data_IF_356725181212
#
_entry.id   IF_356725181212
#
_cell.length_a   1.000
_cell.length_b   1.000
_cell.length_c   1.000
_cell.angle_alpha   90.00
_cell.angle_beta   90.00
_cell.angle_gamma   90.00
#
_symmetry.space_group_name_H-M   'P 1'
#
loop_
_entity.id
_entity.type
_entity.pdbx_description
1 polymer ?
#
# COMPACT_ATOMS: atom_id res chain seq x y z
N UNK A 1 6.50 -8.90 28.37
CA UNK A 1 6.29 -9.97 27.04
C UNK A 1 5.12 -9.65 25.83
N UNK A 2 5.27 -9.38 24.78
CA UNK A 2 4.89 -8.92 23.98
C UNK A 2 3.51 -10.35 23.71
N UNK A 3 1.97 -9.79 23.81
CA UNK A 3 1.15 -10.80 22.82
C UNK A 3 0.42 -10.37 21.83
N UNK A 4 0.04 -11.80 21.22
CA UNK A 4 -0.42 -11.56 19.94
C UNK A 4 -2.27 -11.83 19.57
N UNK A 5 -2.42 -10.76 19.37
CA UNK A 5 -4.41 -11.50 19.36
C UNK A 5 -4.51 -12.51 18.53
N UNK A 6 -4.99 -13.33 18.77
CA UNK A 6 -5.52 -14.79 17.95
C UNK A 6 -6.54 -14.22 16.50
N UNK A 7 -7.02 -13.08 17.06
CA UNK A 7 -7.84 -12.44 15.69
C UNK A 7 -7.79 -12.05 14.64
N UNK A 8 -6.86 -11.46 15.12
CA UNK A 8 -5.92 -10.71 14.01
C UNK A 8 -4.47 -10.43 13.58
N UNK A 9 -3.77 -11.29 14.44
CA UNK A 9 -2.51 -11.47 14.54
C UNK A 9 -1.26 -10.16 14.75
N UNK A 10 -1.74 -9.42 15.06
CA UNK A 10 -1.43 -7.89 15.33
C UNK A 10 -0.73 -8.06 16.51
N UNK A 11 0.21 -7.96 17.36
CA UNK A 11 1.29 -7.83 18.76
C UNK A 11 0.52 -6.41 19.52
N UNK A 12 0.67 -6.62 20.68
CA UNK A 12 -0.01 -5.59 21.56
C UNK A 12 0.71 -5.75 22.94
N UNK A 13 0.76 -4.91 24.03
CA UNK A 13 1.12 -4.75 25.20
C UNK A 13 0.28 -5.70 25.72
N UNK A 14 0.85 -6.28 26.82
CA UNK A 14 0.50 -7.06 27.92
C UNK A 14 -0.99 -6.63 28.63
N UNK A 15 -1.10 -5.68 29.08
CA UNK A 15 -1.53 -5.19 29.68
C UNK A 15 -2.88 -4.51 28.99
N UNK A 16 -3.18 -4.83 27.80
CA UNK A 16 -4.42 -4.53 26.98
C UNK A 16 -5.41 -5.21 26.97
N UNK A 17 -6.76 -5.31 27.75
CA UNK A 17 -7.60 -6.04 28.12
C UNK A 17 -8.46 -6.18 26.52
N UNK A 18 -8.59 -5.54 25.87
CA UNK A 18 -9.02 -5.11 24.46
C UNK A 18 -8.34 -5.09 23.04
N UNK A 19 -8.29 -5.81 22.09
CA UNK A 19 -7.33 -5.34 20.77
C UNK A 19 -7.70 -4.35 20.43
N UNK A 20 -6.91 -3.48 20.45
CA UNK A 20 -7.18 -2.23 19.66
C UNK A 20 -7.33 -1.51 18.30
N UNK A 21 -6.88 -2.80 17.71
CA UNK A 21 -7.28 -3.25 16.08
C UNK A 21 -8.47 -4.17 15.69
N UNK A 22 -9.02 -4.82 16.08
CA UNK A 22 -10.41 -5.66 15.69
C UNK A 22 -11.93 -6.03 17.25
N UNK A 23 -10.70 -5.06 18.05
CA UNK A 23 -12.12 -5.45 19.78
C UNK A 23 -12.13 -6.83 20.38
N UNK A 24 -11.18 -7.18 20.02
CA UNK A 24 -11.16 -8.66 20.73
C UNK A 24 -10.93 -8.59 22.14
N UNK A 25 -11.99 -8.76 22.48
CA UNK A 25 -11.87 -8.91 24.54
C UNK A 25 -11.17 -9.85 24.96
N UNK A 26 -9.65 -9.76 25.18
CA UNK A 26 -8.92 -11.18 25.99
C UNK A 26 -9.46 -11.70 27.17
N UNK A 27 -9.52 -12.78 27.76
CA UNK A 27 -10.46 -13.47 28.82
C UNK A 27 -9.32 -13.27 29.71
N UNK A 28 -10.09 -12.09 31.01
CA UNK A 28 -9.35 -11.89 32.10
C UNK A 28 -8.63 -13.34 32.68
N UNK A 29 -7.80 -13.95 32.40
CA UNK A 29 -7.28 -14.62 33.15
C UNK A 29 -7.77 -14.21 34.74
N UNK A 30 -8.21 -15.01 35.64
CA UNK A 30 -8.57 -15.09 36.74
C UNK A 30 -7.73 -14.59 38.37
N UNK A 31 -8.00 -13.47 38.83
CA UNK A 31 -6.67 -13.54 39.49
C UNK A 31 -6.64 -15.21 40.01
N UNK A 32 -5.26 -15.05 39.91
CA UNK A 32 -4.85 -16.76 40.40
C UNK A 32 -4.89 -16.01 42.00
N UNK A 33 -5.59 -16.26 42.66
CA UNK A 33 -5.81 -16.80 44.12
C UNK A 33 -4.76 -17.75 45.08
N UNK A 34 -3.43 -17.43 45.20
CA UNK A 34 -2.77 -17.77 45.67
C UNK A 34 -2.83 -18.12 47.21
N UNK A 35 -2.94 -19.30 47.89
CA UNK A 35 -3.06 -18.95 49.26
C UNK A 35 -2.46 -18.50 50.09
N UNK A 36 -2.46 -17.31 51.25
CA UNK A 36 -1.79 -16.66 51.62
C UNK A 36 -1.38 -17.44 52.76
N UNK A 37 -0.01 -17.31 52.71
CA UNK A 37 0.98 -18.06 54.00
C UNK A 37 0.96 -16.74 54.88
N UNK A 38 1.24 -17.10 56.15
CA UNK A 38 0.98 -15.95 57.35
C UNK A 38 2.19 -14.88 57.64
N UNK A 39 1.93 -13.83 57.36
CA UNK A 39 3.18 -12.90 57.48
C UNK A 39 4.20 -13.65 58.71
N UNK A 40 5.23 -13.45 57.88
CA UNK A 40 6.78 -13.08 59.37
C UNK A 40 6.75 -11.93 60.54
N UNK A 41 7.03 -12.59 61.89
CA UNK A 41 6.87 -11.44 62.96
C UNK A 41 7.68 -10.84 63.25
N UNK A 42 7.74 -9.85 63.15
CA UNK A 42 8.99 -8.64 63.30
C UNK A 42 9.11 -8.29 64.64
N UNK A 43 10.60 -8.76 64.94
CA UNK A 43 11.23 -8.55 66.16
C UNK A 43 11.86 -6.75 66.02
N UNK A 44 11.95 -5.73 66.82
CA UNK A 44 12.12 -4.04 66.25
C UNK A 44 13.45 -4.25 66.75
N UNK A 45 14.37 -3.34 65.64
CA UNK A 45 15.70 -3.79 65.81
C UNK A 45 16.24 -2.22 66.31
N UNK A 46 17.45 -1.85 67.41
CA UNK A 46 17.40 -1.09 67.92
C UNK A 46 17.73 0.44 67.54
N UNK A 47 17.66 1.14 67.99
CA UNK A 47 18.06 2.97 67.51
C UNK A 47 19.28 2.77 67.56
N UNK A 48 20.38 3.50 66.52
CA UNK A 48 21.68 4.25 67.16
C UNK A 48 21.91 5.44 67.14
N UNK A 49 22.87 6.13 68.21
CA UNK A 49 22.50 8.18 67.77
C UNK A 49 23.99 8.45 66.63
N UNK A 50 23.41 9.22 66.51
CA UNK A 50 24.15 9.70 65.23
C UNK A 50 25.95 10.40 65.84
N UNK A 51 26.84 9.81 65.08
CA UNK A 51 28.14 11.02 65.09
C UNK A 51 28.33 11.67 64.58
N UNK A 52 28.96 13.19 65.14
CA UNK A 52 29.56 14.59 64.44
C UNK A 52 31.40 14.06 64.18
N UNK A 53 31.87 15.23 63.81
CA UNK A 53 33.26 14.73 63.29
C UNK A 53 33.32 14.72 61.66
N UNK A 54 34.21 15.38 61.03
CA UNK A 54 35.31 16.57 61.34
C UNK A 54 35.68 16.81 59.87
N UNK A 55 36.35 18.11 59.69
CA UNK A 55 37.02 18.64 58.69
C UNK A 55 38.26 17.97 58.15
N UNK A 56 37.99 18.19 56.55
CA UNK A 56 39.50 18.49 56.08
C UNK A 56 39.65 19.44 54.64
N UNK A 57 40.18 20.53 54.34
CA UNK A 57 40.41 21.21 53.52
C UNK A 57 41.63 20.66 52.72
N UNK A 58 41.59 20.67 51.81
CA UNK A 58 42.83 21.10 50.37
C UNK A 58 42.26 21.41 49.13
N UNK A 59 42.23 22.63 48.30
CA UNK A 59 41.68 22.38 46.93
C UNK A 59 42.73 22.56 46.15
N UNK A 60 42.23 23.04 44.45
CA UNK A 60 43.15 23.25 43.85
C UNK A 60 42.01 23.47 42.27
N UNK A 61 41.80 24.57 41.78
CA UNK A 61 42.06 25.33 40.85
C UNK A 61 40.63 24.76 39.64
N UNK A 62 39.45 25.36 39.38
CA UNK A 62 38.58 25.70 38.19
C UNK A 62 39.51 25.47 36.83
N UNK A 63 38.71 24.67 35.78
CA UNK A 63 38.90 25.93 34.67
C UNK A 63 37.35 26.50 33.98
N UNK A 64 37.28 27.75 33.90
CA UNK A 64 35.56 28.58 33.91
C UNK A 64 34.97 27.44 33.11
N UNK A 65 33.71 27.62 33.26
CA UNK A 65 32.45 26.62 32.55
C UNK A 65 31.99 28.20 32.30
N UNK A 66 31.88 28.10 30.45
CA UNK A 66 30.54 29.21 30.23
C UNK A 66 29.23 29.47 30.83
N UNK A 67 28.98 30.90 30.93
CA UNK A 67 27.35 31.39 31.48
C UNK A 67 26.68 30.65 31.08
N UNK A 68 25.52 30.03 31.80
CA UNK A 68 24.22 29.31 31.45
C UNK A 68 23.79 30.55 30.50
N UNK A 69 23.22 29.59 29.51
CA UNK A 69 21.61 30.45 28.73
C UNK A 69 20.86 30.23 29.54
N UNK A 70 20.00 30.96 29.88
CA UNK A 70 18.41 30.54 30.72
C UNK A 70 17.78 29.40 29.97
N UNK A 71 17.77 28.20 30.60
CA UNK A 71 16.35 27.20 29.82
C UNK A 71 15.15 27.95 29.68
N UNK A 72 14.59 28.11 28.83
CA UNK A 72 13.10 28.62 28.40
C UNK A 72 12.75 27.13 29.59
N UNK A 73 11.87 28.38 30.55
CA UNK A 73 11.16 26.98 31.47
C UNK A 73 9.81 27.06 30.37
N UNK A 74 10.08 25.65 29.46
CA UNK A 74 8.18 25.25 28.90
C UNK A 74 7.60 25.21 30.35
N UNK A 75 6.40 26.12 30.21
CA UNK A 75 5.41 26.35 31.01
C UNK A 75 4.63 24.24 30.38
N UNK A 76 4.34 23.57 30.48
CA UNK A 76 3.91 22.70 30.05
C UNK A 76 2.56 22.98 30.24
N UNK A 77 1.44 23.22 28.91
CA UNK A 77 -0.20 23.65 29.27
C UNK A 77 -0.22 22.66 29.53
N UNK A 78 -0.92 21.92 30.46
CA UNK A 78 -1.62 21.02 31.11
C UNK A 78 -2.90 21.06 30.17
N UNK A 79 -3.00 19.31 29.27
CA UNK A 79 -3.49 19.32 28.15
C UNK A 79 -5.09 19.16 29.29
N UNK A 80 -6.27 19.71 28.76
CA UNK A 80 -7.75 19.68 29.03
C UNK A 80 -7.50 18.22 29.41
N UNK A 81 -7.87 17.71 30.83
CA UNK A 81 -8.05 16.09 31.41
C UNK A 81 -9.85 16.51 30.36
N UNK A 82 -9.64 15.53 29.65
CA UNK A 82 -11.21 15.32 29.43
C UNK A 82 -12.04 14.58 30.41
N UNK A 83 -12.72 15.37 30.61
CA UNK A 83 -13.95 14.05 31.86
C UNK A 83 -14.42 12.84 30.98
N UNK A 84 -14.01 11.52 31.48
CA UNK A 84 -13.52 10.01 31.26
C UNK A 84 -15.11 10.11 31.13
N UNK A 85 -16.69 10.66 31.28
CA UNK A 85 -18.05 10.63 31.16
C UNK A 85 -18.24 10.80 29.39
N UNK A 86 -17.59 11.41 28.99
CA UNK A 86 -17.54 12.00 27.81
C UNK A 86 -17.64 11.02 26.62
N UNK A 87 -17.04 9.93 26.88
CA UNK A 87 -17.30 8.48 25.25
C UNK A 87 -18.20 7.74 26.10
N UNK A 88 -19.01 7.50 27.01
CA UNK A 88 -19.80 6.51 27.68
C UNK A 88 -21.11 7.28 27.25
N UNK A 89 -21.29 7.76 26.65
CA UNK A 89 -22.39 8.99 26.09
C UNK A 89 -22.75 9.07 24.50
N UNK A 90 -21.97 8.12 23.75
CA UNK A 90 -21.90 7.98 22.24
C UNK A 90 -23.15 6.89 22.24
N UNK A 91 -24.53 7.05 21.49
CA UNK A 91 -25.53 6.42 21.54
C UNK A 91 -25.25 5.03 20.85
N UNK A 92 -25.36 3.78 21.86
CA UNK A 92 -25.02 2.62 20.68
C UNK A 92 -25.95 2.64 19.56
N UNK A 93 -26.93 3.10 19.39
CA UNK A 93 -27.66 2.87 18.01
C UNK A 93 -26.36 3.49 16.90
N UNK A 94 -25.72 4.74 16.93
CA UNK A 94 -24.47 4.99 16.33
C UNK A 94 -23.44 3.83 16.38
N UNK A 95 -23.15 3.40 16.43
CA UNK A 95 -22.14 2.58 16.97
C UNK A 95 -22.63 1.17 16.29
N UNK A 96 -23.69 0.55 16.39
CA UNK A 96 -24.24 -0.59 15.09
C UNK A 96 -24.37 0.15 13.88
N UNK A 97 -25.13 1.39 13.66
CA UNK A 97 -24.98 1.74 12.18
C UNK A 97 -23.76 1.39 11.82
N UNK A 98 -22.91 2.25 12.64
CA UNK A 98 -21.12 2.31 12.30
C UNK A 98 -20.29 0.77 11.97
N UNK A 99 -20.41 -0.08 12.41
CA UNK A 99 -20.41 -1.99 12.04
C UNK A 99 -21.15 -2.32 11.51
N UNK A 100 -22.27 -1.97 10.94
CA UNK A 100 -23.04 -2.89 9.87
C UNK A 100 -22.69 -1.83 8.61
N UNK A 101 -22.29 -0.58 8.62
CA UNK A 101 -21.68 -0.36 7.24
C UNK A 101 -20.16 -0.27 7.16
N UNK A 102 -19.69 -0.32 8.00
CA UNK A 102 -18.33 -1.28 7.76
C UNK A 102 -17.82 -2.84 7.24
N UNK A 103 -19.34 -2.88 7.42
CA UNK A 103 -19.22 -4.74 6.91
C UNK A 103 -19.49 -4.92 5.77
N UNK A 104 -20.16 -3.79 5.58
CA UNK A 104 -21.23 -3.76 4.14
C UNK A 104 -19.82 -3.20 2.97
N UNK A 105 -19.03 -2.17 3.78
CA UNK A 105 -18.11 -1.44 3.25
C UNK A 105 -16.64 -2.91 2.25
N UNK A 106 -16.17 -3.81 3.60
CA UNK A 106 -15.52 -4.67 3.32
C UNK A 106 -15.75 -5.97 2.09
N UNK A 107 -17.86 -6.21 2.14
CA UNK A 107 -17.70 -7.06 1.46
C UNK A 107 -17.73 -6.34 0.21
N UNK A 108 -18.16 -4.87 -0.17
CA UNK A 108 -18.27 -4.43 -1.15
C UNK A 108 -16.98 -4.18 -2.10
N UNK A 109 -15.94 -3.74 -0.83
CA UNK A 109 -14.66 -4.39 -0.97
C UNK A 109 -13.92 -5.89 -1.63
N UNK A 110 -14.26 -6.52 -1.35
CA UNK A 110 -13.90 -7.48 -1.87
C UNK A 110 -14.12 -8.36 -3.01
N UNK A 111 -15.42 -7.71 -3.20
CA UNK A 111 -16.27 -7.79 -4.74
C UNK A 111 -15.29 -6.98 -5.41
N UNK A 112 -14.98 -5.90 -5.60
CA UNK A 112 -14.38 -4.63 -6.02
C UNK A 112 -13.04 -5.33 -6.64
N UNK A 113 -12.15 -6.26 -5.62
CA UNK A 113 -11.03 -6.52 -5.35
C UNK A 113 -11.01 -7.65 -6.97
N UNK A 114 -12.39 -8.64 -6.43
CA UNK A 114 -12.17 -9.98 -7.10
C UNK A 114 -12.82 -9.71 -8.43
N UNK A 115 -13.52 -8.30 -9.32
CA UNK A 115 -13.90 -8.02 -10.22
C UNK A 115 -12.67 -7.37 -10.58
N UNK A 116 -11.74 -6.44 -10.00
CA UNK A 116 -10.53 -6.30 -10.34
C UNK A 116 -9.21 -6.73 -11.27
N UNK A 117 -9.10 -8.01 -10.36
CA UNK A 117 -8.18 -9.40 -10.25
C UNK A 117 -8.50 -10.43 -11.57
N UNK A 118 -10.12 -10.17 -12.12
CA UNK A 118 -10.50 -10.81 -12.91
C UNK A 118 -10.11 -10.27 -14.19
N UNK A 119 -10.40 -8.94 -14.05
CA UNK A 119 -10.23 -7.93 -15.35
C UNK A 119 -9.03 -7.76 -15.67
N UNK A 120 -8.18 -7.91 -15.15
CA UNK A 120 -6.36 -7.98 -15.57
C UNK A 120 -5.80 -9.50 -15.68
N UNK A 121 -7.11 -10.57 -14.90
CA UNK A 121 -6.03 -11.95 -15.62
C UNK A 121 -6.98 -12.08 -16.87
N UNK A 122 -7.98 -11.89 -17.60
CA UNK A 122 -8.62 -11.44 -18.82
C UNK A 122 -8.03 -10.43 -19.85
N UNK A 123 -7.41 -9.81 -19.66
CA UNK A 123 -6.73 -8.83 -20.47
C UNK A 123 -5.68 -9.47 -20.75
N UNK A 124 -4.68 -9.64 -19.25
CA UNK A 124 -3.31 -10.51 -19.82
C UNK A 124 -3.52 -11.54 -20.84
N UNK A 125 -4.96 -12.72 -20.60
CA UNK A 125 -5.33 -13.59 -21.42
C UNK A 125 -5.52 -13.23 -22.81
N UNK A 126 -6.03 -11.97 -22.96
CA UNK A 126 -6.27 -11.19 -24.31
C UNK A 126 -5.23 -11.03 -24.75
N UNK A 127 -4.06 -10.25 -24.16
CA UNK A 127 -3.12 -10.00 -25.10
C UNK A 127 -2.00 -10.73 -25.43
N UNK A 128 -2.42 -11.91 -24.60
CA UNK A 128 -1.45 -13.09 -25.48
C UNK A 128 -1.76 -14.14 -26.63
N UNK A 129 -3.41 -13.76 -26.84
CA UNK A 129 -3.62 -14.27 -28.42
C UNK A 129 -2.79 -13.60 -29.21
N UNK A 130 -3.02 -12.42 -29.67
CA UNK A 130 -2.14 -11.38 -30.47
C UNK A 130 -0.60 -11.84 -30.78
N UNK A 131 -0.34 -11.62 -29.75
CA UNK A 131 1.18 -11.87 -29.68
C UNK A 131 1.55 -13.20 -30.18
N UNK A 132 1.03 -14.68 -29.94
CA UNK A 132 0.76 -15.65 -30.19
C UNK A 132 1.05 -15.94 -31.88
N UNK A 133 -0.06 -15.21 -32.35
CA UNK A 133 -0.66 -15.09 -33.67
C UNK A 133 0.44 -14.72 -34.36
N UNK A 134 1.51 -13.13 -34.31
CA UNK A 134 2.31 -12.97 -34.53
C UNK A 134 3.67 -13.91 -34.86
N UNK A 135 3.78 -14.51 -33.50
CA UNK A 135 4.77 -15.54 -33.52
C UNK A 135 3.91 -16.27 -35.00
N UNK A 136 2.71 -17.16 -35.07
CA UNK A 136 2.65 -18.19 -35.64
C UNK A 136 3.11 -17.73 -37.08
N UNK A 137 2.28 -16.57 -37.97
CA UNK A 137 3.00 -15.76 -38.87
C UNK A 137 4.31 -15.04 -38.84
N UNK A 138 5.18 -15.05 -38.00
CA UNK A 138 5.99 -14.38 -38.11
C UNK A 138 6.96 -16.09 -38.89
N UNK A 139 6.51 -16.83 -38.45
CA UNK A 139 7.35 -18.50 -38.51
C UNK A 139 6.66 -18.91 -39.83
N UNK A 140 5.90 -18.80 -40.47
CA UNK A 140 4.85 -18.89 -41.53
C UNK A 140 6.00 -17.98 -42.73
N UNK A 141 6.32 -16.76 -42.54
CA UNK A 141 6.37 -15.92 -43.69
C UNK A 141 7.96 -15.54 -43.43
N UNK A 142 8.84 -16.30 -42.76
CA UNK A 142 10.34 -15.99 -42.24
C UNK A 142 10.46 -14.54 -42.08
N UNK A 143 9.74 -13.91 -41.06
CA UNK A 143 9.92 -13.02 -40.97
C UNK A 143 10.57 -12.96 -38.85
N UNK A 144 12.11 -13.64 -39.19
CA UNK A 144 12.28 -13.75 -37.78
C UNK A 144 12.62 -12.61 -36.85
N UNK A 145 12.70 -11.28 -37.30
CA UNK A 145 12.95 -10.15 -36.68
C UNK A 145 11.54 -9.92 -35.68
N UNK A 146 10.88 -10.37 -36.27
CA UNK A 146 9.36 -9.97 -35.31
C UNK A 146 9.32 -10.91 -33.80
N UNK A 147 10.17 -11.95 -34.22
CA UNK A 147 9.62 -13.30 -33.06
C UNK A 147 10.46 -12.60 -31.96
N UNK A 148 11.53 -11.92 -31.85
CA UNK A 148 12.29 -11.34 -30.40
C UNK A 148 11.07 -10.67 -29.68
N UNK A 149 10.85 -9.61 -30.57
CA UNK A 149 10.30 -8.61 -29.68
C UNK A 149 8.39 -9.28 -29.01
N UNK A 150 7.70 -10.11 -29.90
CA UNK A 150 6.94 -10.92 -29.24
C UNK A 150 7.26 -11.63 -28.44
N UNK A 151 8.12 -12.05 -28.09
CA UNK A 151 8.16 -13.83 -26.87
C UNK A 151 8.69 -12.63 -25.79
N UNK A 152 9.09 -11.62 -26.33
CA UNK A 152 9.44 -10.85 -24.89
C UNK A 152 7.83 -10.15 -24.19
N UNK A 153 7.07 -9.93 -25.23
CA UNK A 153 5.71 -8.98 -24.92
C UNK A 153 4.82 -10.98 -24.34
N UNK A 154 4.62 -11.91 -24.37
CA UNK A 154 4.51 -13.26 -23.76
C UNK A 154 4.72 -13.40 -22.60
N UNK A 155 6.20 -13.14 -22.16
CA UNK A 155 7.04 -13.24 -21.06
C UNK A 155 6.52 -11.85 -20.36
N UNK A 156 5.89 -10.79 -20.41
CA UNK A 156 5.66 -9.95 -20.10
C UNK A 156 4.27 -10.04 -19.57
N UNK A 157 3.65 -10.18 -20.35
CA UNK A 157 1.92 -10.94 -19.93
C UNK A 157 1.84 -12.19 -19.17
N UNK A 158 2.84 -13.10 -19.25
CA UNK A 158 2.59 -13.97 -18.31
C UNK A 158 3.14 -13.73 -16.49
N UNK A 159 3.87 -12.48 -16.82
CA UNK A 159 4.26 -12.36 -15.20
C UNK A 159 3.43 -11.22 -14.33
N UNK A 160 2.25 -10.36 -15.96
CA UNK A 160 1.04 -9.55 -15.57
C UNK A 160 0.31 -9.80 -14.84
N UNK A 161 -0.43 -11.41 -15.58
CA UNK A 161 -0.81 -12.56 -14.97
C UNK A 161 -0.60 -13.31 -13.72
N UNK A 162 0.50 -13.24 -13.55
CA UNK A 162 0.64 -14.22 -12.24
C UNK A 162 0.84 -12.89 -11.33
N UNK A 163 0.75 -11.64 -11.47
CA UNK A 163 0.45 -10.54 -10.84
C UNK A 163 -0.94 -10.59 -10.43
N UNK A 164 -2.13 -10.84 -11.29
CA UNK A 164 -3.01 -10.77 -11.00
C UNK A 164 -3.76 -12.21 -10.41
N UNK A 165 -3.40 -13.32 -10.25
CA UNK A 165 -3.62 -14.47 -9.15
C UNK A 165 -3.37 -13.50 -7.79
N UNK A 166 -1.81 -13.63 -7.83
CA UNK A 166 -1.45 -13.06 -6.55
C UNK A 166 -2.09 -12.38 -5.65
N UNK A 167 -2.56 -11.16 -6.77
CA UNK A 167 -3.39 -9.78 -6.44
C UNK A 167 -4.90 -10.56 -5.61
N UNK A 168 -5.54 -11.57 -6.46
CA UNK A 168 -6.59 -11.97 -5.94
C UNK A 168 -6.40 -13.45 -4.66
N UNK A 169 -5.11 -13.70 -4.89
CA UNK A 169 -4.85 -14.75 -3.53
C UNK A 169 -4.84 -13.95 -2.30
N UNK A 170 -3.90 -12.91 -2.49
CA UNK A 170 -3.96 -12.17 -1.12
C UNK A 170 -4.92 -11.71 0.10
N UNK A 171 -5.17 -12.21 0.73
CA UNK A 171 -6.38 -11.75 2.29
C UNK A 171 -6.65 -9.98 2.05
N UNK A 172 -5.69 -9.28 1.96
CA UNK A 172 -6.17 -8.33 1.65
C UNK A 172 -5.24 -7.70 0.74
N UNK A 173 -5.41 -5.94 0.20
CA UNK A 173 -4.57 -5.51 -0.62
C UNK A 173 -3.74 -5.22 -0.28
N UNK A 174 -2.95 -5.21 0.76
CA UNK A 174 -1.70 -5.31 1.18
C UNK A 174 -1.03 -5.99 0.29
N UNK A 175 -0.13 -5.18 -0.73
CA UNK A 175 0.57 -5.36 -1.61
C UNK A 175 1.38 -6.97 -1.02
N UNK A 176 1.48 -8.26 -1.66
CA UNK A 176 2.56 -8.52 -0.95
C UNK A 176 3.60 -8.15 -1.27
N UNK A 177 4.59 -8.11 -0.60
CA UNK A 177 5.52 -7.67 -1.24
C UNK A 177 6.60 -8.52 -2.28
N UNK A 178 5.83 -9.57 -2.50
CA UNK A 178 6.35 -10.06 -3.82
C UNK A 178 5.64 -9.34 -5.35
N UNK A 179 5.05 -8.83 -4.95
CA UNK A 179 3.56 -8.07 -6.45
C UNK A 179 4.04 -6.92 -6.84
N UNK A 180 4.93 -6.35 -5.93
CA UNK A 180 5.75 -4.66 -6.32
C UNK A 180 6.86 -4.78 -7.57
N UNK A 181 8.06 -5.94 -6.89
CA UNK A 181 9.12 -6.00 -7.78
C UNK A 181 8.24 -7.12 -9.33
N UNK A 182 7.35 -7.55 -9.05
CA UNK A 182 6.79 -8.17 -10.30
C UNK A 182 6.03 -7.67 -11.18
N UNK A 183 5.25 -6.44 -10.72
CA UNK A 183 5.36 -5.31 -11.44
C UNK A 183 5.66 -4.47 -12.07
N UNK A 184 7.20 -4.43 -11.37
CA UNK A 184 8.45 -3.80 -12.28
C UNK A 184 9.14 -4.34 -13.12
N UNK A 185 9.33 -5.93 -12.63
CA UNK A 185 9.99 -6.69 -13.42
C UNK A 185 8.89 -6.73 -14.98
N UNK A 186 7.68 -6.65 -15.24
CA UNK A 186 6.85 -6.42 -15.93
C UNK A 186 7.42 -5.39 -17.28
N UNK A 187 6.86 -4.39 -16.60
CA UNK A 187 7.69 -3.07 -16.86
C UNK A 187 9.16 -2.69 -17.52
N UNK A 188 9.89 -3.31 -16.78
CA UNK A 188 10.69 -3.53 -17.82
C UNK A 188 11.34 -4.04 -18.53
N UNK A 189 10.52 -5.42 -18.62
CA UNK A 189 10.54 -6.34 -20.14
C UNK A 189 9.83 -5.52 -21.11
N UNK A 190 8.57 -5.10 -20.63
CA UNK A 190 7.80 -4.12 -21.77
C UNK A 190 8.92 -3.16 -22.26
N UNK A 191 9.71 -2.27 -21.50
CA UNK A 191 10.45 -1.58 -22.03
C UNK A 191 11.41 -1.67 -22.85
N UNK A 192 11.76 -3.29 -22.63
CA UNK A 192 13.13 -3.63 -23.34
C UNK A 192 12.33 -4.47 -24.73
N UNK A 193 11.62 -4.76 -24.63
CA UNK A 193 10.46 -5.31 -25.68
C UNK A 193 10.27 -3.71 -26.99
N UNK A 194 10.11 -2.76 -26.15
CA UNK A 194 9.71 -1.58 -27.10
C UNK A 194 11.28 -1.25 -27.63
N UNK A 195 12.16 -0.90 -26.94
CA UNK A 195 14.01 -0.79 -26.98
C UNK A 195 13.82 -1.50 -28.44
N UNK A 196 14.07 -3.03 -28.42
CA UNK A 196 14.15 -3.93 -29.51
C UNK A 196 13.39 -3.74 -30.79
N UNK A 197 11.68 -3.63 -30.65
CA UNK A 197 11.04 -3.27 -31.62
C UNK A 197 11.36 -2.08 -32.28
N UNK A 198 11.57 -0.72 -31.28
CA UNK A 198 12.05 0.22 -32.28
C UNK A 198 13.18 0.01 -33.03
N UNK A 199 13.98 -0.66 -32.52
CA UNK A 199 15.78 -0.82 -33.05
C UNK A 199 15.31 -1.46 -34.69
N UNK A 200 14.61 -2.46 -34.60
CA UNK A 200 14.33 -3.64 -35.51
C UNK A 200 13.48 -2.20 -36.75
N UNK A 201 12.60 -1.78 -36.15
CA UNK A 201 11.38 -0.99 -37.38
C UNK A 201 12.28 0.29 -37.74
N UNK A 202 12.71 1.37 -37.16
CA UNK A 202 13.03 2.30 -37.60
C UNK A 202 14.68 2.58 -37.12
N UNK A 203 15.47 2.04 -36.67
CA UNK A 203 16.42 2.41 -36.04
C UNK A 203 16.78 3.52 -35.15
N UNK A 204 15.60 4.64 -35.46
CA UNK A 204 15.83 5.60 -34.24
C UNK A 204 14.10 5.98 -33.56
N UNK A 205 14.22 6.41 -32.20
CA UNK A 205 13.09 6.40 -31.28
C UNK A 205 12.87 5.17 -30.08
N UNK A 206 14.66 4.55 -29.49
CA UNK A 206 14.43 4.38 -28.17
C UNK A 206 13.56 5.09 -27.25
N UNK A 207 13.42 6.59 -27.25
CA UNK A 207 13.42 7.35 -26.35
C UNK A 207 11.97 6.43 -25.37
N UNK A 208 10.64 5.80 -25.98
CA UNK A 208 10.01 5.05 -25.33
C UNK A 208 10.37 4.36 -24.16
N UNK A 209 11.14 3.25 -24.80
CA UNK A 209 11.69 1.52 -24.34
C UNK A 209 12.42 2.50 -22.80
N UNK A 210 13.28 3.37 -23.15
CA UNK A 210 14.66 3.87 -22.31
C UNK A 210 13.76 4.40 -21.29
N UNK A 211 12.92 5.41 -21.17
CA UNK A 211 11.75 6.05 -19.89
C UNK A 211 11.53 4.84 -19.28
N UNK A 212 10.93 3.69 -20.30
CA UNK A 212 10.32 2.01 -18.91
C UNK A 212 11.32 1.83 -18.35
N UNK A 213 12.38 1.65 -19.23
CA UNK A 213 13.58 0.82 -18.35
C UNK A 213 13.99 1.74 -17.14
N UNK A 214 14.17 3.03 -17.06
CA UNK A 214 14.89 4.08 -16.80
C UNK A 214 13.72 3.83 -14.99
N UNK A 215 12.48 4.05 -15.55
CA UNK A 215 11.57 4.46 -14.14
C UNK A 215 11.77 3.12 -13.91
N UNK A 216 11.56 1.11 -14.37
CA UNK A 216 11.40 0.13 -13.85
C UNK A 216 12.79 0.18 -12.98
N UNK A 217 13.63 0.44 -13.61
CA UNK A 217 15.29 0.20 -12.55
C UNK A 217 15.45 1.20 -11.42
N UNK A 218 15.08 2.63 -11.64
CA UNK A 218 15.07 3.49 -10.31
C UNK A 218 13.23 2.76 -9.26
N UNK A 219 12.50 2.55 -9.88
CA UNK A 219 11.46 1.47 -8.75
C UNK A 219 12.14 0.60 -7.95
N UNK A 220 12.83 -0.57 -8.55
CA UNK A 220 14.03 -1.40 -8.11
C UNK A 220 15.14 -0.58 -6.83
N UNK A 221 15.59 0.53 -6.91
CA UNK A 221 16.45 0.85 -6.29
C UNK A 221 15.47 1.64 -4.84
N UNK A 222 14.36 1.84 -5.18
CA UNK A 222 13.55 2.84 -4.21
C UNK A 222 12.71 1.31 -3.05
N UNK A 223 12.89 0.33 -3.84
CA UNK A 223 12.84 -0.86 -2.86
C UNK A 223 13.88 -0.95 -2.23
N UNK A 224 15.33 -1.38 -2.93
CA UNK A 224 16.04 -1.40 -2.07
C UNK A 224 16.85 -0.74 -0.83
N UNK A 225 16.62 0.44 -1.39
CA UNK A 225 17.08 1.46 -0.53
C UNK A 225 16.38 1.29 0.95
N UNK A 226 16.41 0.87 2.28
CA UNK A 226 15.50 0.93 2.98
C UNK A 226 16.19 1.69 4.44
N UNK A 227 16.97 2.03 4.11
CA UNK A 227 17.82 3.02 4.53
C UNK A 227 17.55 4.24 5.13
N UNK A 228 17.21 5.10 3.82
CA UNK A 228 16.79 6.58 3.64
C UNK A 228 15.33 6.38 2.54
N UNK A 229 14.75 6.89 3.62
CA UNK A 229 13.20 6.85 3.75
C UNK A 229 12.98 7.84 2.75
N UNK A 230 13.62 8.76 3.11
CA UNK A 230 13.04 10.40 1.78
C UNK A 230 13.79 10.26 0.50
N UNK A 231 14.65 9.50 0.25
CA UNK A 231 15.82 9.26 -1.07
C UNK A 231 14.82 8.35 -1.84
N UNK A 232 14.07 7.37 -0.96
CA UNK A 232 13.35 5.67 -1.39
C UNK A 232 11.81 6.54 -1.96
N UNK A 233 11.24 7.53 -1.44
CA UNK A 233 10.68 8.21 -1.99
C UNK A 233 10.44 8.90 -3.32
N UNK A 234 11.39 9.81 -3.33
CA UNK A 234 11.88 11.06 -4.58
C UNK A 234 12.03 9.67 -5.73
N UNK A 235 13.01 8.55 -5.33
CA UNK A 235 13.37 7.82 -6.76
C UNK A 235 12.22 6.89 -6.70
N UNK A 236 11.26 6.52 -6.08
CA UNK A 236 10.01 5.75 -5.94
C UNK A 236 8.77 6.42 -7.16
N UNK A 237 8.90 8.21 -6.55
CA UNK A 237 7.80 8.95 -7.20
C UNK A 237 8.58 9.29 -8.91
N UNK A 238 10.13 9.69 -8.49
CA UNK A 238 10.21 9.49 -10.17
C UNK A 238 10.38 8.65 -10.83
N UNK A 239 10.42 7.26 -10.62
CA UNK A 239 10.03 6.17 -11.42
C UNK A 239 9.18 5.94 -11.80
N UNK A 240 7.92 6.29 -10.96
CA UNK A 240 6.16 6.15 -11.50
C UNK A 240 6.01 7.06 -12.64
N UNK A 241 6.93 8.41 -12.02
CA UNK A 241 6.75 9.52 -12.96
C UNK A 241 7.08 9.16 -14.36
N UNK A 242 8.19 8.52 -14.61
CA UNK A 242 8.89 8.24 -15.84
C UNK A 242 8.34 7.33 -16.70
N UNK A 243 7.73 5.86 -16.17
CA UNK A 243 6.63 4.88 -16.61
C UNK A 243 5.07 5.95 -17.08
N UNK A 244 4.94 6.95 -16.36
CA UNK A 244 3.74 7.62 -16.65
C UNK A 244 3.65 8.38 -17.90
N UNK A 245 5.06 9.23 -17.69
CA UNK A 245 5.11 9.83 -18.87
C UNK A 245 5.29 9.20 -20.27
N UNK A 246 5.95 7.43 -20.18
CA UNK A 246 5.62 6.94 -21.03
C UNK A 246 4.29 6.47 -21.77
N UNK A 247 3.55 6.00 -20.39
CA UNK A 247 2.09 5.25 -20.85
C UNK A 247 1.20 6.52 -21.46
N UNK A 248 0.92 7.70 -21.13
CA UNK A 248 0.56 9.08 -21.77
C UNK A 248 1.05 9.15 -22.89
N UNK A 249 2.71 9.19 -23.41
CA UNK A 249 3.03 9.61 -24.94
C UNK A 249 2.59 8.24 -25.86
N UNK A 250 2.84 7.36 -25.63
CA UNK A 250 2.89 6.43 -26.67
C UNK A 250 1.30 5.19 -27.15
N UNK A 251 0.59 4.93 -25.92
CA UNK A 251 -0.53 4.36 -25.96
C UNK A 251 -1.59 5.09 -26.46
N UNK A 252 -1.76 6.83 -27.38
CA UNK A 252 -2.48 7.12 -27.71
C UNK A 252 -4.04 6.83 -26.79
N UNK A 253 -4.40 6.81 -26.08
CA UNK A 253 -5.12 5.94 -25.43
C UNK A 253 -4.76 5.33 -23.86
N UNK A 254 -5.51 5.79 -23.28
CA UNK A 254 -5.76 5.28 -21.82
C UNK A 254 -5.44 5.84 -20.50
N UNK A 255 -5.94 6.12 -19.72
CA UNK A 255 -5.32 6.86 -18.29
C UNK A 255 -4.94 5.63 -17.42
N UNK A 256 -4.82 4.57 -17.86
CA UNK A 256 -4.47 3.49 -17.05
C UNK A 256 -3.02 3.34 -16.32
N UNK A 257 -1.95 3.81 -17.17
CA UNK A 257 -0.66 3.85 -16.40
C UNK A 257 -0.80 5.13 -15.39
N UNK A 258 -1.47 6.51 -15.97
CA UNK A 258 -1.85 7.47 -14.79
C UNK A 258 -2.62 7.14 -13.70
N UNK A 259 -3.49 6.44 -13.25
CA UNK A 259 -4.18 5.80 -12.59
C UNK A 259 -3.48 4.68 -11.13
N UNK A 260 -2.76 4.02 -11.69
CA UNK A 260 -1.85 2.96 -11.25
C UNK A 260 -0.68 4.00 -10.67
N UNK A 261 0.33 4.46 -11.25
CA UNK A 261 1.39 5.27 -10.72
C UNK A 261 0.49 6.56 -10.07
N UNK A 262 -0.12 7.19 -10.29
CA UNK A 262 -0.83 7.75 -8.86
C UNK A 262 -0.81 7.33 -7.53
N UNK A 263 -1.90 6.10 -7.95
CA UNK A 263 -1.79 5.18 -6.41
C UNK A 263 -0.84 4.37 -5.79
N UNK A 264 0.21 4.04 -6.68
CA UNK A 264 1.42 3.66 -6.30
C UNK A 264 2.58 5.16 -5.71
N UNK A 265 2.62 6.00 -6.33
CA UNK A 265 2.94 7.53 -5.69
C UNK A 265 2.21 7.30 -4.47
N UNK A 266 1.45 7.94 -4.46
CA UNK A 266 0.70 7.65 -3.39
C UNK A 266 0.61 7.07 -2.27
N UNK A 267 0.61 5.52 -2.34
CA UNK A 267 0.92 4.62 -1.70
C UNK A 267 2.56 4.41 -1.00
N UNK A 268 3.09 4.46 -1.63
CA UNK A 268 4.84 5.14 -1.13
C UNK A 268 4.92 6.26 -0.02
N UNK A 269 3.84 7.12 -0.30
CA UNK A 269 3.97 8.32 0.41
C UNK A 269 3.12 8.13 1.61
N UNK A 270 1.90 7.29 1.59
CA UNK A 270 1.21 7.37 2.63
C UNK A 270 2.03 5.79 3.46
N UNK A 271 2.76 4.49 3.20
CA UNK A 271 3.25 3.75 3.93
C UNK A 271 4.38 4.54 5.23
N UNK A 272 4.86 6.11 4.91
CA UNK A 272 5.66 6.41 6.33
C UNK A 272 5.14 7.69 6.75
N UNK A 273 4.13 7.95 6.47
CA UNK A 273 3.55 9.60 7.34
C UNK A 273 2.63 8.37 8.58
N UNK A 274 3.32 8.95 9.49
CA UNK A 274 2.84 7.83 10.81
C UNK A 274 1.72 8.79 11.26
N UNK A 275 0.87 8.96 10.51
CA UNK A 275 -0.50 9.48 10.89
C UNK A 275 -1.27 8.56 10.52
N UNK A 276 -1.90 8.33 11.29
CA UNK A 276 -3.07 7.32 11.16
C UNK A 276 -4.14 7.94 10.37
N UNK A 277 -4.56 8.93 10.27
CA UNK A 277 -5.88 10.12 9.79
C UNK A 277 -5.07 10.37 8.38
N UNK A 278 -3.96 10.53 8.01
CA UNK A 278 -3.33 11.31 6.54
C UNK A 278 -2.98 9.42 6.21
N UNK A 279 -2.75 8.69 6.51
CA UNK A 279 -3.03 7.10 6.19
C UNK A 279 -4.58 6.81 5.27
N UNK A 280 -5.21 6.42 6.05
CA UNK A 280 -6.67 6.51 6.03
C UNK A 280 -7.14 7.40 5.05
N UNK A 281 -7.02 8.95 4.90
CA UNK A 281 -7.67 9.65 3.92
C UNK A 281 -6.59 9.39 2.24
N UNK A 282 -5.28 9.18 2.47
CA UNK A 282 -4.64 8.59 1.62
C UNK A 282 -4.71 7.02 0.73
N UNK A 283 -5.06 6.16 1.68
CA UNK A 283 -5.73 5.46 0.67
C UNK A 283 -6.84 5.65 0.06
N UNK A 284 -8.02 6.10 0.46
CA UNK A 284 -9.48 6.21 -0.10
C UNK A 284 -8.77 7.43 -1.25
N UNK A 285 -8.02 8.00 -1.44
CA UNK A 285 -7.86 8.79 -2.96
C UNK A 285 -6.82 8.40 -3.57
N UNK A 286 -6.29 7.06 -2.91
CA UNK A 286 -5.44 6.63 -4.02
C UNK A 286 -6.69 5.26 -4.69
N UNK A 287 -7.65 4.99 -3.76
CA UNK A 287 -8.88 3.78 -4.11
C UNK A 287 -9.77 4.89 -5.19
N UNK A 288 -10.05 6.23 -5.44
CA UNK A 288 -10.65 6.88 -6.38
C UNK A 288 -9.78 7.28 -7.59
N UNK A 289 -8.45 7.03 -7.37
CA UNK A 289 -7.72 7.45 -8.82
C UNK A 289 -7.84 6.25 -9.46
N UNK A 290 -6.94 5.39 -8.87
CA UNK A 290 -7.06 3.62 -9.13
C UNK A 290 -8.73 3.58 -10.31
N UNK A 291 -9.37 4.10 -9.53
CA UNK A 291 -11.14 3.53 -10.15
C UNK A 291 -10.93 4.14 -11.20
N UNK A 292 -10.82 5.57 -11.28
CA UNK A 292 -10.52 6.54 -12.78
C UNK A 292 -9.92 6.23 -13.55
N UNK A 293 -9.10 5.01 -13.51
CA UNK A 293 -8.17 4.18 -14.22
C UNK A 293 -8.89 3.68 -14.62
N UNK A 294 -9.32 2.41 -14.13
CA UNK A 294 -10.25 1.71 -14.07
C UNK A 294 -11.20 1.88 -15.03
N UNK A 295 -11.84 2.80 -14.96
CA UNK A 295 -13.16 3.04 -15.51
C UNK A 295 -12.46 4.15 -17.35
N UNK A 296 -11.94 4.50 -17.45
CA UNK A 296 -10.89 5.13 -18.44
C UNK A 296 -10.47 4.07 -19.24
N UNK A 297 -9.68 3.22 -18.88
CA UNK A 297 -9.44 1.81 -18.95
C UNK A 297 -10.25 1.01 -20.15
N UNK A 298 -11.29 0.53 -19.25
CA UNK A 298 -12.37 0.04 -19.49
C UNK A 298 -13.38 1.08 -20.73
N UNK A 299 -13.10 1.64 -20.74
CA UNK A 299 -14.16 2.57 -22.01
C UNK A 299 -13.15 2.82 -23.51
N UNK A 300 -11.53 2.66 -22.88
CA UNK A 300 -10.75 2.34 -24.30
C UNK A 300 -10.85 0.68 -24.68
N UNK A 301 -11.14 -0.51 -23.93
CA UNK A 301 -10.98 -1.88 -24.25
C UNK A 301 -12.63 -1.55 -24.89
N UNK A 302 -13.55 -1.27 -24.49
CA UNK A 302 -14.65 -1.03 -25.17
C UNK A 302 -14.93 -0.11 -27.06
N UNK A 303 -13.54 0.33 -26.67
CA UNK A 303 -13.47 1.44 -28.33
C UNK A 303 -12.65 0.82 -29.26
N UNK A 304 -12.09 -0.60 -29.04
CA UNK A 304 -11.41 -1.42 -30.20
C UNK A 304 -12.03 -1.80 -31.26
N UNK A 305 -12.25 -1.89 -32.31
CA UNK A 305 -12.73 -2.14 -33.62
C UNK A 305 -12.36 -3.87 -33.44
N UNK A 306 -13.65 -4.67 -33.94
CA UNK A 306 -13.47 -5.79 -34.40
C UNK A 306 -12.70 -6.04 -35.26
N UNK A 307 -11.18 -7.02 -34.91
CA UNK A 307 -10.09 -6.95 -35.91
C UNK A 307 -10.76 -8.34 -37.28
N UNK A 308 -11.80 -8.83 -36.93
CA UNK A 308 -12.49 -10.29 -38.21
C UNK A 308 -11.35 -11.12 -37.69
N UNK A 309 -12.07 -12.44 -38.10
CA UNK A 309 -11.39 -13.74 -38.39
C UNK A 309 -11.67 -14.69 -36.82
N UNK A 310 -11.16 -15.75 -36.50
CA UNK A 310 -11.72 -16.39 -35.23
C UNK A 310 -10.65 -16.11 -34.31
N UNK A 311 -9.52 -15.75 -34.51
CA UNK A 311 -8.53 -15.66 -33.42
C UNK A 311 -8.98 -14.18 -32.57
N UNK A 312 -9.27 -13.31 -33.88
CA UNK A 312 -9.78 -11.61 -33.85
C UNK A 312 -10.71 -11.77 -32.84
N UNK A 313 -11.70 -12.69 -33.49
CA UNK A 313 -13.17 -12.34 -32.72
C UNK A 313 -13.19 -12.97 -31.28
N UNK A 314 -12.38 -13.89 -31.01
CA UNK A 314 -12.25 -14.35 -29.11
C UNK A 314 -11.33 -13.18 -28.61
N UNK A 315 -10.06 -12.62 -29.29
CA UNK A 315 -9.62 -11.65 -28.29
C UNK A 315 -10.02 -10.17 -28.42
N UNK A 316 -11.18 -9.93 -29.32
CA UNK A 316 -12.43 -8.66 -28.93
C UNK A 316 -13.27 -9.06 -28.45
N UNK A 317 -14.00 -10.15 -27.71
CA UNK A 317 -14.57 -10.95 -26.79
C UNK A 317 -14.03 -10.58 -25.65
N UNK A 318 -12.64 -10.96 -25.35
CA UNK A 318 -12.47 -11.23 -23.99
C UNK A 318 -11.80 -9.67 -23.91
N UNK A 319 -11.09 -8.95 -24.57
CA UNK A 319 -10.85 -8.11 -24.25
C UNK A 319 -12.25 -6.60 -24.23
N UNK A 320 -13.30 -6.51 -24.78
CA UNK A 320 -14.76 -6.66 -24.31
C UNK A 320 -15.22 -6.53 -23.11
N UNK A 321 -15.05 -7.57 -22.74
CA UNK A 321 -15.01 -8.34 -21.19
C UNK A 321 -14.39 -7.79 -20.22
N UNK A 322 -13.23 -8.09 -20.26
CA UNK A 322 -12.18 -7.29 -19.50
C UNK A 322 -12.46 -6.02 -19.27
N UNK A 323 -12.72 -5.23 -20.28
CA UNK A 323 -13.68 -3.19 -20.78
C UNK A 323 -14.53 -3.01 -19.89
N UNK A 324 -15.62 -4.19 -20.09
CA UNK A 324 -16.71 -3.75 -19.01
C UNK A 324 -16.39 -4.11 -17.39
N UNK A 325 -15.74 -5.03 -17.43
CA UNK A 325 -15.15 -5.58 -15.90
C UNK A 325 -14.28 -4.24 -15.17
N UNK A 326 -13.46 -3.94 -16.00
CA UNK A 326 -12.71 -3.12 -15.42
C UNK A 326 -13.80 -1.63 -15.02
N UNK A 327 -14.41 -1.14 -16.08
CA UNK A 327 -15.85 -0.07 -15.37
C UNK A 327 -16.57 -0.02 -14.23
N UNK A 328 -17.18 -1.18 -14.14
CA UNK A 328 -17.78 -1.93 -12.90
C UNK A 328 -16.95 -2.19 -11.80
N UNK A 329 -15.34 -2.22 -12.21
CA UNK A 329 -14.54 -2.71 -10.72
C UNK A 329 -14.19 -1.17 -10.24
N UNK A 330 -13.79 -0.29 -11.76
CA UNK A 330 -13.59 0.81 -11.24
C UNK A 330 -14.80 1.67 -10.23
N UNK A 331 -16.59 1.77 -11.03
CA UNK A 331 -17.63 2.29 -10.29
C UNK A 331 -17.58 1.84 -8.67
N UNK A 332 -17.05 0.51 -8.90
CA UNK A 332 -17.27 0.29 -7.29
C UNK A 332 -16.41 1.10 -6.24
N UNK A 333 -14.42 0.83 -6.94
CA UNK A 333 -14.21 1.30 -6.39
C UNK A 333 -14.11 2.90 -6.06
N UNK A 334 -14.60 3.77 -6.49
CA UNK A 334 -15.12 5.23 -6.86
C UNK A 334 -16.08 5.26 -5.47
N UNK A 335 -17.05 4.20 -5.39
CA UNK A 335 -18.37 4.32 -4.64
C UNK A 335 -17.23 4.17 -2.97
N UNK A 336 -16.46 2.84 -2.62
CA UNK A 336 -15.69 2.72 -1.84
C UNK A 336 -15.27 3.56 -1.10
N UNK A 337 -14.13 4.56 -2.33
CA UNK A 337 -13.23 4.99 -2.06
C UNK A 337 -13.81 6.46 -1.41
N UNK A 338 -15.04 7.04 -1.70
CA UNK A 338 -15.83 7.68 -0.73
C UNK A 338 -16.38 7.74 0.35
N UNK A 339 -17.04 6.44 -0.08
CA UNK A 339 -17.63 5.91 2.01
C UNK A 339 -16.03 6.17 2.74
N UNK A 340 -14.82 5.15 2.19
CA UNK A 340 -13.57 5.08 3.00
C UNK A 340 -13.30 7.09 3.57
N UNK A 341 -13.70 8.16 2.96
CA UNK A 341 -13.11 9.39 2.72
C UNK A 341 -14.11 9.66 3.70
N UNK A 342 -15.27 9.73 3.74
CA UNK A 342 -16.52 10.28 4.69
C UNK A 342 -16.65 9.24 5.80
N UNK A 343 -16.07 8.27 6.03
CA UNK A 343 -15.57 7.17 7.47
C UNK A 343 -14.27 8.16 8.14
N UNK A 344 -13.24 8.51 7.35
CA UNK A 344 -11.87 9.21 7.99
C UNK A 344 -12.04 10.60 8.72
N UNK A 345 -13.72 10.95 8.00
CA UNK A 345 -13.63 12.19 8.59
C UNK A 345 -14.38 12.39 9.72
N UNK A 346 -15.60 11.42 9.58
CA UNK A 346 -16.54 11.51 10.63
C UNK A 346 -15.80 11.06 11.68
N UNK A 347 -14.69 10.02 11.91
CA UNK A 347 -13.96 9.17 12.71
C UNK A 347 -13.13 10.10 13.77
N UNK A 348 -12.74 11.43 12.80
CA UNK A 348 -12.01 11.79 13.39
C UNK A 348 -12.61 13.40 14.42
N UNK A 349 -14.16 13.62 14.10
CA UNK A 349 -14.59 14.35 15.39
C UNK A 349 -15.08 13.69 15.94
N UNK A 350 -15.06 12.43 16.75
CA UNK A 350 -15.20 11.00 17.46
C UNK A 350 -14.07 11.33 18.14
N UNK A 351 -12.83 11.24 17.98
CA UNK A 351 -11.36 10.85 18.90
C UNK A 351 -11.10 12.38 19.08
N UNK A 352 -11.30 13.15 18.81
CA UNK A 352 -10.54 14.57 19.75
C UNK A 352 -12.08 15.27 20.24
#
# INVERSE_FOLDING_TARGET
MEKYCPRCGNSLQDSVQVCQYCGYTFPSSQPNTQPQTPPPTYQPLPTQPPSNVGKTQYGTSQPNQPTGIPQPSYSYRQQPVLPANYIQNVPKQFLSVLQTSYQAILSTYNYAKLIVGISVILFAVGELFPQIELIISSIRFHAYASIAPATLLIASFLIYLVVGILFLISKNFSLNRLIYPLSLLYFLILGITEMVATAIATGTGYFPGVILVTGSILGFFAIMKSNDKITAYVIGFVSVLLIYIYSNSFLNSNLWGPAVLTVLSFLIVMTFVDMRVIRGVGWSISALILSIGFITFGSSLLSVSNPGGYLGTAYFGITVASGILSVIGGVFGIVCGIFMIIFSLITRETLF
#
